data_IF_853864101039
#
_entry.id   IF_853864101039
#
_cell.length_a   1.000
_cell.length_b   1.000
_cell.length_c   1.000
_cell.angle_alpha   90.00
_cell.angle_beta   90.00
_cell.angle_gamma   90.00
#
_symmetry.space_group_name_H-M   'P 1'
#
loop_
_entity.id
_entity.type
_entity.pdbx_description
1 polymer ?
#
# COMPACT_ATOMS: atom_id res chain seq x y z
N UNK A 1 14.50 -23.56 9.12
CA UNK A 1 14.81 -22.18 9.07
C UNK A 1 15.86 -21.64 9.74
N UNK A 2 17.34 -20.97 9.69
CA UNK A 2 17.67 -20.39 10.75
C UNK A 2 17.74 -18.92 10.54
N UNK A 3 17.32 -18.26 11.57
CA UNK A 3 17.29 -16.90 11.74
C UNK A 3 17.93 -16.47 13.62
N UNK A 4 19.12 -15.44 13.28
CA UNK A 4 19.41 -15.03 14.38
C UNK A 4 18.89 -14.43 15.41
N UNK A 5 18.51 -14.54 17.04
CA UNK A 5 18.44 -13.97 17.49
C UNK A 5 18.63 -12.32 17.70
N UNK A 6 17.63 -11.40 17.89
CA UNK A 6 17.58 -10.01 18.03
C UNK A 6 17.88 -9.34 16.48
N UNK A 7 18.00 -9.67 15.25
CA UNK A 7 16.88 -9.57 14.38
C UNK A 7 15.79 -9.44 14.16
N UNK A 8 15.47 -8.54 12.43
CA UNK A 8 14.53 -7.79 12.13
C UNK A 8 13.39 -9.07 12.10
N UNK A 9 13.64 -10.27 12.32
CA UNK A 9 12.65 -11.52 11.70
C UNK A 9 12.76 -12.37 13.14
N UNK A 10 13.61 -12.17 13.83
CA UNK A 10 13.82 -13.04 15.38
C UNK A 10 13.85 -12.07 16.40
N UNK A 11 13.49 -11.08 17.03
CA UNK A 11 12.75 -9.97 17.97
C UNK A 11 13.38 -10.49 19.14
N UNK A 12 13.93 -9.56 19.80
CA UNK A 12 13.24 -9.78 21.51
C UNK A 12 12.97 -8.43 22.23
N UNK A 13 11.73 -9.29 23.33
CA UNK A 13 11.18 -8.08 23.88
C UNK A 13 12.25 -7.71 24.61
N UNK A 14 12.03 -5.99 24.46
CA UNK A 14 11.05 -5.56 24.45
C UNK A 14 10.70 -4.72 22.79
N UNK A 15 11.91 -5.27 21.91
CA UNK A 15 11.31 -4.40 20.85
C UNK A 15 10.22 -4.15 20.09
N UNK A 16 9.61 -3.53 19.43
CA UNK A 16 8.52 -2.89 18.68
C UNK A 16 8.46 -4.08 17.47
N UNK A 17 7.39 -4.78 17.53
CA UNK A 17 7.35 -5.44 16.31
C UNK A 17 5.55 -5.13 15.53
N UNK A 18 5.02 -4.16 15.45
CA UNK A 18 3.06 -4.01 15.25
C UNK A 18 3.67 -4.21 14.01
N UNK A 19 4.74 -3.43 13.07
CA UNK A 19 4.65 -3.56 11.86
C UNK A 19 4.63 -4.99 10.97
N UNK A 20 5.27 -6.22 11.86
CA UNK A 20 5.50 -7.25 11.79
C UNK A 20 4.93 -8.29 10.21
N UNK A 21 3.68 -8.44 11.06
CA UNK A 21 2.59 -8.87 10.21
C UNK A 21 2.31 -8.19 9.07
N UNK A 22 2.46 -7.05 8.92
CA UNK A 22 1.81 -6.17 7.77
C UNK A 22 3.25 -5.85 6.76
N UNK A 23 3.99 -5.00 7.20
CA UNK A 23 5.02 -4.16 6.23
C UNK A 23 6.28 -5.54 5.99
N UNK A 24 6.78 -6.33 7.57
CA UNK A 24 7.86 -6.38 7.15
C UNK A 24 7.34 -8.20 6.56
N UNK A 25 6.00 -8.72 6.77
CA UNK A 25 6.10 -10.08 5.91
C UNK A 25 6.20 -9.69 4.36
N UNK A 26 5.53 -8.55 3.83
CA UNK A 26 5.51 -8.28 2.44
C UNK A 26 6.86 -8.24 2.07
N UNK A 27 7.91 -7.37 2.48
CA UNK A 27 9.16 -7.23 3.05
C UNK A 27 10.04 -8.52 2.20
N UNK A 28 9.92 -9.83 3.18
CA UNK A 28 10.18 -11.23 3.20
C UNK A 28 9.83 -11.53 2.22
N UNK A 29 8.61 -11.64 1.86
CA UNK A 29 8.31 -12.23 0.63
C UNK A 29 8.38 -12.01 -0.79
N UNK A 30 9.09 -10.27 -0.63
CA UNK A 30 10.23 -9.71 -1.58
C UNK A 30 11.38 -10.18 -2.23
N UNK A 31 11.87 -10.14 -0.85
CA UNK A 31 12.99 -11.06 -0.60
C UNK A 31 13.38 -12.25 -1.21
N UNK A 32 12.43 -13.61 -0.86
CA UNK A 32 12.15 -14.57 -0.90
C UNK A 32 12.05 -14.98 -2.67
N UNK A 33 11.13 -13.97 -2.74
CA UNK A 33 10.80 -14.13 -4.98
C UNK A 33 12.27 -13.51 -5.49
N UNK A 34 12.82 -12.71 -5.23
CA UNK A 34 14.03 -11.82 -5.72
C UNK A 34 14.99 -12.93 -5.78
N UNK A 35 15.04 -14.01 -4.74
CA UNK A 35 15.73 -15.26 -4.76
C UNK A 35 15.88 -16.20 -5.69
N UNK A 36 14.17 -16.38 -5.38
CA UNK A 36 13.84 -17.66 -6.34
C UNK A 36 13.77 -17.41 -7.21
N UNK A 37 14.11 -15.69 -8.23
CA UNK A 37 13.91 -15.49 -9.39
C UNK A 37 15.23 -16.13 -9.86
N UNK A 38 16.22 -15.99 -9.46
CA UNK A 38 17.68 -15.82 -9.67
C UNK A 38 17.63 -17.66 -9.68
N UNK A 39 17.17 -18.28 -9.04
CA UNK A 39 17.10 -19.56 -8.98
C UNK A 39 16.27 -20.80 -10.38
N UNK A 40 15.40 -20.06 -10.22
CA UNK A 40 14.21 -20.64 -10.93
C UNK A 40 13.85 -19.33 -12.33
N UNK A 41 14.67 -19.12 -13.68
CA UNK A 41 14.30 -17.91 -13.73
C UNK A 41 13.30 -18.57 -15.09
N UNK A 42 11.70 -17.59 -15.31
CA UNK A 42 11.08 -17.66 -15.80
C UNK A 42 9.88 -18.21 -15.23
N UNK A 43 9.84 -18.57 -13.87
CA UNK A 43 9.02 -18.80 -12.87
C UNK A 43 7.96 -18.16 -11.98
N UNK A 44 8.82 -17.08 -11.30
CA UNK A 44 8.77 -16.41 -10.37
C UNK A 44 8.28 -14.57 -11.28
N UNK A 45 6.82 -14.04 -10.35
CA UNK A 45 6.55 -12.84 -10.67
C UNK A 45 7.65 -12.25 -10.84
N UNK A 46 7.22 -10.28 -11.11
CA UNK A 46 8.04 -9.20 -10.98
C UNK A 46 7.44 -8.78 -9.45
N UNK A 47 8.25 -7.76 -9.13
CA UNK A 47 7.98 -7.14 -7.63
C UNK A 47 6.48 -6.91 -7.41
N UNK A 48 5.54 -7.08 -6.72
CA UNK A 48 4.59 -6.78 -6.46
C UNK A 48 5.03 -5.34 -5.32
N UNK A 49 3.51 -4.46 -5.17
CA UNK A 49 3.38 -3.45 -4.28
C UNK A 49 4.17 -3.49 -2.93
N UNK A 50 4.07 -4.29 -2.08
CA UNK A 50 5.43 -4.31 -1.18
C UNK A 50 4.65 -4.14 0.20
N UNK A 51 3.69 -3.78 -0.18
CA UNK A 51 3.27 -3.14 1.22
C UNK A 51 1.99 -3.43 1.80
N UNK A 52 1.32 -3.65 2.62
CA UNK A 52 -0.28 -3.45 3.20
C UNK A 52 -1.22 -2.08 2.88
N UNK A 53 -0.44 -1.05 3.11
CA UNK A 53 -0.84 0.62 2.74
C UNK A 53 -1.53 0.38 4.39
N UNK A 54 -1.44 0.27 5.22
CA UNK A 54 -1.87 0.46 6.70
C UNK A 54 -2.37 1.66 7.12
N UNK A 55 -3.70 1.74 6.93
CA UNK A 55 -4.05 3.55 7.26
C UNK A 55 -5.27 3.28 8.40
N UNK A 56 -5.01 4.06 9.53
CA UNK A 56 -6.03 3.98 10.82
C UNK A 56 -6.14 5.46 11.04
N UNK A 57 -7.53 5.72 11.00
CA UNK A 57 -7.80 7.48 11.36
C UNK A 57 -8.88 7.53 12.86
N UNK A 58 -8.32 8.05 14.01
CA UNK A 58 -9.06 8.40 14.85
C UNK A 58 -9.28 9.52 15.41
N UNK A 59 -10.77 9.59 15.42
CA UNK A 59 -11.10 10.92 15.98
C UNK A 59 -12.55 10.97 17.06
N UNK A 60 -12.92 12.11 17.60
CA UNK A 60 -14.22 12.18 18.00
C UNK A 60 -15.18 12.36 16.88
N UNK A 61 -16.38 11.38 17.26
CA UNK A 61 -17.71 11.92 15.81
C UNK A 61 -18.48 12.98 16.25
N UNK A 62 -18.71 14.26 15.93
CA UNK A 62 -19.32 15.23 16.16
C UNK A 62 -20.77 14.92 16.25
N UNK A 63 -21.54 13.98 15.33
CA UNK A 63 -22.88 13.70 15.64
C UNK A 63 -22.86 12.83 16.92
N UNK A 64 -22.11 12.26 17.55
CA UNK A 64 -22.55 11.18 19.03
C UNK A 64 -21.64 11.72 20.16
N UNK A 65 -20.65 12.31 19.60
CA UNK A 65 -19.86 12.80 20.89
C UNK A 65 -18.71 11.50 21.41
N UNK A 66 -18.71 10.31 20.41
CA UNK A 66 -17.96 9.19 21.16
C UNK A 66 -16.96 9.08 20.35
N UNK A 67 -15.70 8.50 20.45
CA UNK A 67 -14.46 8.12 19.74
C UNK A 67 -14.58 7.02 18.99
N UNK A 68 -14.35 7.44 17.64
CA UNK A 68 -13.99 6.12 16.84
C UNK A 68 -12.40 5.93 16.20
N UNK A 69 -12.39 4.76 15.79
CA UNK A 69 -11.58 4.39 14.59
C UNK A 69 -11.21 3.27 13.83
N UNK A 70 -11.20 3.88 12.92
CA UNK A 70 -11.47 3.63 11.36
C UNK A 70 -9.67 2.76 11.00
N UNK A 71 -9.94 1.46 10.16
CA UNK A 71 -8.54 0.50 10.53
C UNK A 71 -8.48 0.13 8.67
N UNK A 72 -8.13 0.13 8.03
CA UNK A 72 -8.23 -0.24 6.49
C UNK A 72 -6.47 -0.80 5.77
N UNK A 73 -6.54 -1.34 5.04
CA UNK A 73 -5.49 -2.11 4.32
C UNK A 73 -6.07 -2.19 2.83
N UNK A 74 -5.01 -1.43 2.29
CA UNK A 74 -4.98 -0.89 1.16
C UNK A 74 -4.55 -1.19 0.04
N UNK A 75 -5.35 -2.34 -1.01
CA UNK A 75 -4.46 -3.36 -2.07
C UNK A 75 -3.72 -2.01 -2.59
N UNK A 76 -3.31 -2.86 -4.22
CA UNK A 76 -2.44 -2.11 -4.76
C UNK A 76 -2.39 -3.02 -5.93
N UNK A 77 -0.79 -2.70 -6.61
CA UNK A 77 -0.62 -3.80 -8.23
C UNK A 77 0.40 -4.99 -7.62
N UNK A 78 -0.42 -5.87 -8.29
CA UNK A 78 0.73 -7.32 -8.76
C UNK A 78 1.48 -7.31 -9.53
N UNK A 79 2.47 -8.08 -9.27
CA UNK A 79 3.83 -8.08 -9.90
C UNK A 79 3.28 -8.87 -11.22
N UNK A 80 3.86 -8.76 -12.27
CA UNK A 80 3.83 -9.28 -14.19
C UNK A 80 4.31 -10.54 -13.41
N UNK A 81 3.54 -11.50 -14.25
CA UNK A 81 4.01 -12.39 -14.22
C UNK A 81 4.75 -12.72 -15.71
N UNK A 82 5.74 -14.31 -15.45
CA UNK A 82 6.14 -14.85 -17.05
C UNK A 82 5.41 -14.90 -18.00
N UNK A 83 3.96 -15.42 -17.85
CA UNK A 83 3.18 -15.62 -18.88
C UNK A 83 2.03 -14.73 -19.04
N UNK A 84 1.68 -13.22 -18.18
CA UNK A 84 0.64 -12.87 -18.00
C UNK A 84 0.81 -11.00 -17.24
N UNK A 85 -0.15 -10.09 -17.38
CA UNK A 85 0.32 -9.10 -16.80
C UNK A 85 -0.48 -9.51 -15.45
N UNK A 86 0.46 -8.74 -14.42
CA UNK A 86 0.19 -8.20 -13.02
C UNK A 86 -1.62 -7.66 -13.13
N UNK A 87 -2.20 -8.38 -12.17
CA UNK A 87 -3.46 -8.08 -11.37
C UNK A 87 -3.44 -6.04 -10.92
N UNK A 88 -4.70 -5.86 -11.24
CA UNK A 88 -4.47 -4.56 -10.96
C UNK A 88 -5.61 -4.22 -9.43
N UNK A 89 -4.89 -3.20 -8.22
CA UNK A 89 -5.88 -3.06 -6.88
C UNK A 89 -5.80 -3.76 -6.15
N UNK A 90 -5.07 -4.98 -6.15
CA UNK A 90 -5.47 -6.19 -5.58
C UNK A 90 -5.07 -6.45 -4.41
N UNK A 91 -4.97 -6.75 -2.98
CA UNK A 91 -4.49 -7.52 -2.08
C UNK A 91 -3.53 -8.87 -2.50
N UNK A 92 -2.04 -8.62 -1.85
CA UNK A 92 -1.63 -9.56 -2.69
C UNK A 92 -0.34 -9.80 -1.97
N UNK A 93 0.07 -11.35 -2.10
CA UNK A 93 1.15 -11.92 -0.68
C UNK A 93 0.62 -12.18 0.87
N UNK A 94 0.56 -11.35 1.74
CA UNK A 94 0.42 -11.76 2.70
C UNK A 94 -1.02 -10.71 3.11
N UNK A 95 -1.61 -10.06 2.12
CA UNK A 95 -2.57 -9.63 2.64
C UNK A 95 -3.78 -10.45 1.57
N UNK A 96 -5.00 -10.76 2.59
CA UNK A 96 -5.99 -11.25 2.15
C UNK A 96 -7.79 -11.17 2.33
N UNK A 97 -7.17 -9.41 3.10
CA UNK A 97 -8.70 -8.40 3.09
C UNK A 97 -9.16 -8.66 1.90
N UNK A 98 -11.00 -8.20 2.37
CA UNK A 98 -11.61 -7.70 0.97
C UNK A 98 -11.62 -6.32 0.86
N UNK A 99 -12.21 -4.95 -0.02
CA UNK A 99 -12.05 -3.92 0.71
C UNK A 99 -12.99 -3.41 1.04
N UNK A 100 -12.93 -2.16 1.93
CA UNK A 100 -14.35 -1.74 2.44
C UNK A 100 -15.45 -1.25 1.87
N UNK A 101 -16.23 -1.83 1.98
CA UNK A 101 -17.19 -0.99 0.69
C UNK A 101 -18.00 0.49 1.52
N UNK A 102 -17.70 1.51 0.32
CA UNK A 102 -17.98 2.81 0.81
C UNK A 102 -19.27 3.22 1.25
N UNK A 103 -20.12 2.78 1.12
CA UNK A 103 -21.39 2.73 1.73
C UNK A 103 -21.27 2.34 3.07
N UNK A 104 -20.26 1.40 3.81
CA UNK A 104 -20.26 1.13 4.70
C UNK A 104 -19.88 2.03 5.85
N UNK A 105 -18.37 2.18 4.90
CA UNK A 105 -17.30 3.56 5.83
C UNK A 105 -18.05 4.42 6.03
N UNK A 106 -18.99 5.33 4.78
CA UNK A 106 -19.73 6.30 5.30
C UNK A 106 -20.99 6.50 6.49
N UNK A 107 -20.89 4.95 6.37
CA UNK A 107 -21.96 4.99 7.31
C UNK A 107 -21.68 4.68 8.62
N UNK A 108 -20.64 4.41 9.20
CA UNK A 108 -20.24 4.13 10.26
C UNK A 108 -19.15 4.98 10.72
N UNK A 109 -18.80 5.92 9.55
CA UNK A 109 -17.75 7.15 10.40
C UNK A 109 -18.03 7.91 10.02
N UNK A 110 -17.38 9.44 10.36
CA UNK A 110 -17.67 10.85 9.70
C UNK A 110 -16.87 10.79 9.11
N UNK A 111 -16.67 10.17 7.85
CA UNK A 111 -15.96 10.34 6.56
C UNK A 111 -16.20 10.34 5.69
N UNK A 112 -15.84 10.49 4.52
CA UNK A 112 -16.42 10.35 3.46
C UNK A 112 -15.20 10.27 2.05
N UNK A 113 -15.50 8.89 1.37
CA UNK A 113 -14.77 8.45 0.00
C UNK A 113 -14.74 10.02 -1.04
N UNK A 114 -13.78 10.05 -1.07
CA UNK A 114 -13.88 11.31 -2.52
C UNK A 114 -13.27 10.75 -3.42
N UNK A 115 -12.81 9.54 -3.45
CA UNK A 115 -12.10 8.95 -5.11
C UNK A 115 -11.58 7.65 -4.31
N UNK A 116 -11.96 6.81 -5.15
CA UNK A 116 -11.53 5.32 -5.56
C UNK A 116 -11.34 4.75 -6.53
N UNK A 117 -9.96 4.78 -7.33
CA UNK A 117 -10.04 4.71 -8.52
C UNK A 117 -8.47 3.77 -8.86
N UNK A 118 -8.61 3.23 -9.66
CA UNK A 118 -6.70 2.67 -10.14
C UNK A 118 -5.57 4.03 -10.59
N UNK A 119 -4.48 3.80 -10.36
CA UNK A 119 -3.61 4.65 -10.85
C UNK A 119 -3.29 4.35 -11.79
N UNK A 120 -3.46 5.22 -12.73
CA UNK A 120 -3.23 5.02 -14.08
C UNK A 120 -1.52 5.16 -13.91
N UNK A 121 -1.30 4.42 -15.06
CA UNK A 121 0.48 4.19 -15.40
C UNK A 121 1.03 3.85 -14.35
N UNK A 122 0.66 3.20 -13.21
CA UNK A 122 1.53 3.36 -11.86
C UNK A 122 2.40 1.57 -11.76
N UNK A 123 1.52 0.74 -13.30
CA UNK A 123 1.88 -0.55 -13.03
C UNK A 123 3.35 -0.10 -14.07
N UNK A 124 4.65 -1.09 -13.55
CA UNK A 124 5.72 -1.13 -14.49
C UNK A 124 5.31 -1.78 -16.17
N UNK A 125 5.86 -1.15 -16.91
CA UNK A 125 6.23 -1.77 -18.49
C UNK A 125 6.83 -2.77 -18.42
N UNK A 126 6.71 -3.82 -19.74
CA UNK A 126 7.00 -4.91 -19.69
C UNK A 126 6.56 -5.34 -20.80
N UNK A 127 7.04 -6.93 -21.23
CA UNK A 127 5.93 -7.82 -22.03
C UNK A 127 4.72 -8.12 -21.63
N UNK A 128 4.88 -8.31 -20.04
CA UNK A 128 3.49 -8.09 -19.29
C UNK A 128 3.95 -7.06 -18.81
N UNK A 129 2.50 -6.43 -18.70
CA UNK A 129 2.81 -5.23 -17.48
C UNK A 129 2.58 -5.57 -16.18
N UNK A 130 3.09 -4.66 -15.32
CA UNK A 130 2.67 -4.64 -13.99
C UNK A 130 1.10 -4.28 -13.26
N UNK A 131 0.30 -4.60 -12.37
CA UNK A 131 -0.57 -4.26 -11.96
C UNK A 131 -0.89 -2.57 -11.70
N UNK A 132 -1.80 -1.70 -11.66
CA UNK A 132 -2.06 -0.69 -11.54
C UNK A 132 -2.15 -0.75 -9.38
N UNK A 133 -1.41 0.64 -8.98
CA UNK A 133 -1.91 0.94 -7.44
C UNK A 133 -3.54 1.58 -7.51
N UNK A 134 -3.71 1.59 -6.43
CA UNK A 134 -5.45 2.67 -6.05
C UNK A 134 -4.77 4.10 -5.80
N UNK A 135 -5.51 5.25 -6.19
CA UNK A 135 -5.60 6.13 -5.73
C UNK A 135 -7.16 5.27 -4.16
N UNK A 136 -7.00 6.20 -3.13
CA UNK A 136 -7.85 6.39 -2.26
C UNK A 136 -7.87 7.65 -1.43
N UNK A 137 -9.29 8.39 -1.07
CA UNK A 137 -8.76 10.07 -0.86
C UNK A 137 -10.53 9.64 0.48
N UNK A 138 -10.06 9.99 1.38
CA UNK A 138 -11.10 9.85 2.74
C UNK A 138 -10.67 11.22 3.05
N UNK A 139 -11.76 12.34 3.18
CA UNK A 139 -12.48 13.30 3.34
C UNK A 139 -12.64 13.32 5.21
N UNK A 140 -12.27 13.91 6.50
CA UNK A 140 -12.56 13.85 7.54
C UNK A 140 -13.82 15.15 7.53
N UNK A 141 -15.12 15.44 8.04
CA UNK A 141 -15.99 15.44 7.84
C UNK A 141 -16.20 16.67 9.18
N UNK A 142 -15.95 17.69 8.89
CA UNK A 142 -16.37 18.66 9.93
C UNK A 142 -15.54 18.69 11.42
N UNK A 143 -14.94 17.70 11.22
CA UNK A 143 -13.88 18.02 12.86
C UNK A 143 -12.26 17.42 12.58
N UNK A 144 -11.63 17.45 13.55
CA UNK A 144 -10.35 17.51 13.37
C UNK A 144 -10.26 15.30 14.14
N UNK A 145 -9.32 15.05 12.86
CA UNK A 145 -8.78 13.67 12.90
C UNK A 145 -7.12 13.20 13.19
N UNK A 146 -6.85 12.48 13.61
CA UNK A 146 -5.19 11.59 14.03
C UNK A 146 -5.59 10.70 12.69
N UNK A 147 -4.35 10.77 11.88
CA UNK A 147 -4.10 9.87 10.89
C UNK A 147 -2.81 9.27 11.08
N UNK A 148 -2.68 7.72 11.45
CA UNK A 148 -1.56 6.98 11.07
C UNK A 148 -1.58 5.86 10.10
N UNK A 149 -0.32 6.18 9.37
CA UNK A 149 -0.05 5.24 8.45
C UNK A 149 0.88 4.60 8.86
N UNK A 150 1.28 3.23 8.05
CA UNK A 150 2.26 2.56 8.13
C UNK A 150 1.98 1.72 6.84
N UNK A 151 3.66 2.50 6.22
CA UNK A 151 3.32 2.04 4.74
C UNK A 151 5.35 1.63 3.89
N UNK A 152 5.42 1.12 2.94
CA UNK A 152 6.57 0.56 2.42
C UNK A 152 6.53 0.97 1.02
N UNK A 153 7.72 1.25 0.14
CA UNK A 153 7.46 1.34 -1.13
C UNK A 153 6.99 2.58 -2.05
N UNK A 154 7.25 3.75 -0.98
CA UNK A 154 7.41 5.10 -1.09
C UNK A 154 8.72 5.57 -1.50
N UNK A 155 9.31 4.73 -0.77
CA UNK A 155 10.96 5.61 -1.27
C UNK A 155 11.94 5.18 -2.35
N UNK A 156 11.30 3.31 -2.70
CA UNK A 156 11.77 2.92 -4.06
C UNK A 156 10.32 1.98 -4.41
N UNK A 157 10.12 1.65 -5.35
CA UNK A 157 8.74 0.70 -6.10
C UNK A 157 8.76 -0.15 -6.03
N UNK A 158 8.12 -1.10 -6.46
CA UNK A 158 8.51 -2.35 -6.87
C UNK A 158 9.58 -3.02 -8.13
N UNK A 159 10.09 -3.71 -7.74
CA UNK A 159 11.68 -3.99 -8.98
C UNK A 159 10.49 -5.10 -9.80
N UNK A 160 11.01 -4.19 -11.41
CA UNK A 160 10.79 -5.36 -12.74
C UNK A 160 11.79 -6.68 -12.85
N UNK A 161 11.53 -7.55 -13.82
CA UNK A 161 11.56 -8.91 -13.92
C UNK A 161 12.26 -8.89 -15.33
N UNK A 162 13.22 -9.60 -15.91
CA UNK A 162 13.59 -10.13 -16.97
C UNK A 162 13.76 -9.17 -18.03
N UNK A 163 14.23 -7.86 -17.61
CA UNK A 163 14.10 -6.73 -18.50
C UNK A 163 12.75 -6.04 -18.48
N UNK A 164 11.93 -6.08 -17.70
CA UNK A 164 10.64 -5.07 -17.47
C UNK A 164 10.84 -4.05 -16.33
N UNK A 165 10.56 -3.09 -16.43
CA UNK A 165 10.37 -2.06 -15.99
C UNK A 165 10.16 -2.23 -14.24
N UNK A 166 10.31 -1.08 -13.85
CA UNK A 166 10.10 -1.12 -12.10
C UNK A 166 8.70 -0.44 -12.47
N UNK A 167 7.93 -0.64 -10.93
CA UNK A 167 6.32 -0.10 -10.55
C UNK A 167 6.20 1.26 -10.36
N UNK A 168 5.71 1.99 -10.64
CA UNK A 168 5.72 3.70 -9.74
C UNK A 168 5.22 3.04 -8.12
N UNK A 169 6.23 4.03 -6.91
CA UNK A 169 6.42 3.99 -5.75
C UNK A 169 4.96 4.72 -5.62
N UNK A 170 4.51 4.00 -3.90
CA UNK A 170 3.15 4.74 -3.17
C UNK A 170 3.79 6.02 -2.99
N UNK A 171 2.87 7.25 -3.00
CA UNK A 171 2.80 8.20 -2.62
C UNK A 171 1.64 8.62 -1.60
N UNK A 172 1.82 9.37 -0.31
CA UNK A 172 1.10 9.40 0.13
C UNK A 172 0.34 11.50 0.82
N UNK A 173 -0.80 11.75 0.84
CA UNK A 173 -0.45 13.07 0.68
C UNK A 173 -2.02 13.58 2.06
N UNK A 174 -1.53 14.48 2.28
CA UNK A 174 -2.64 15.68 3.34
C UNK A 174 -3.09 16.85 2.00
N UNK A 175 -4.48 16.77 1.46
CA UNK A 175 -5.20 17.75 1.24
C UNK A 175 -6.03 18.65 1.60
N UNK A 176 -5.57 20.04 1.50
CA UNK A 176 -6.41 21.55 2.23
C UNK A 176 -6.42 22.40 1.22
N UNK A 177 -7.90 22.41 1.14
CA UNK A 177 -8.42 23.56 -0.31
C UNK A 177 -7.86 23.30 -1.19
N UNK A 178 -7.38 22.30 -2.22
CA UNK A 178 -7.18 21.20 -2.83
C UNK A 178 -5.59 21.81 -3.15
N UNK A 179 -4.81 21.92 -1.90
CA UNK A 179 -3.27 22.48 -1.98
C UNK A 179 -2.87 20.61 -1.39
N UNK A 180 -1.96 19.85 -2.32
CA UNK A 180 -1.73 18.58 -1.66
C UNK A 180 -0.39 18.74 -1.04
N UNK A 181 -0.42 18.15 -0.21
CA UNK A 181 0.90 18.11 1.16
C UNK A 181 1.52 17.01 1.13
N UNK A 182 2.75 16.68 0.63
CA UNK A 182 3.28 15.11 0.43
C UNK A 182 3.10 14.63 2.52
N UNK A 183 2.87 13.50 2.61
CA UNK A 183 3.41 13.00 4.18
C UNK A 183 4.09 11.72 4.23
N UNK A 184 5.40 11.60 5.31
CA UNK A 184 5.67 10.86 5.76
C UNK A 184 4.91 9.12 5.32
N UNK A 185 5.25 8.24 5.07
CA UNK A 185 4.97 6.92 4.65
C UNK A 185 4.78 5.60 5.96
N UNK A 186 5.27 6.63 6.56
CA UNK A 186 5.01 5.58 8.30
C UNK A 186 5.13 6.99 9.58
N UNK A 187 4.23 6.97 10.22
CA UNK A 187 3.79 8.04 10.95
C UNK A 187 2.54 8.57 11.50
N UNK A 188 2.61 9.74 12.10
CA UNK A 188 0.73 10.31 12.44
C UNK A 188 1.00 11.68 11.83
N UNK A 189 -0.19 11.83 11.31
CA UNK A 189 -0.47 13.09 11.08
C UNK A 189 -1.61 13.84 11.51
N UNK A 190 -1.79 15.02 11.46
CA UNK A 190 -3.33 16.06 12.01
C UNK A 190 -4.09 15.93 10.63
N UNK A 191 -5.38 15.63 10.87
CA UNK A 191 -5.89 16.75 9.91
C UNK A 191 -6.47 17.39 10.46
N UNK A 192 -6.90 18.62 9.68
CA UNK A 192 -7.94 19.74 9.72
C UNK A 192 -9.42 18.98 9.72
N UNK A 193 -10.61 19.71 10.01
CA UNK A 193 -12.01 19.64 9.84
C UNK A 193 -11.96 19.54 7.81
N UNK A 194 -12.63 18.65 7.24
CA UNK A 194 -12.78 18.59 5.91
C UNK A 194 -11.65 18.47 5.19
N UNK A 195 -10.30 18.33 5.36
CA UNK A 195 -9.21 18.04 4.99
C UNK A 195 -9.16 16.47 4.56
N UNK A 196 -8.37 16.47 3.08
CA UNK A 196 -8.41 14.64 2.69
C UNK A 196 -7.25 14.30 2.32
N UNK A 197 -7.14 12.81 3.06
CA UNK A 197 -5.89 11.94 3.37
C UNK A 197 -6.08 11.19 1.84
N UNK A 198 -5.10 11.53 0.97
CA UNK A 198 -4.65 10.76 -0.49
C UNK A 198 -3.56 9.44 -0.26
N UNK A 199 -3.87 7.99 -0.04
CA UNK A 199 -3.30 7.39 0.17
C UNK A 199 -3.32 6.38 -1.67
N UNK A 200 -2.11 6.67 -2.39
CA UNK A 200 -1.85 6.57 -3.28
C UNK A 200 -0.69 4.99 -3.43
N UNK A 201 -1.39 3.69 -3.64
CA UNK A 201 -0.55 2.70 -3.30
C UNK A 201 0.35 2.39 -4.55
N UNK A 202 1.37 1.55 -4.61
CA UNK A 202 2.26 1.60 -5.51
C UNK A 202 1.49 0.57 -6.54
N UNK A 203 2.51 0.74 -7.75
CA UNK A 203 1.82 -0.56 -8.77
C UNK A 203 2.28 -1.90 -8.77
N UNK A 204 2.72 -2.69 -9.45
CA UNK A 204 3.57 -3.80 -9.61
C UNK A 204 4.81 -3.71 -11.08
N UNK A 205 6.34 -4.10 -10.46
CA UNK A 205 6.72 -4.02 -11.85
C UNK A 205 6.52 -5.07 -13.26
N UNK A 206 6.97 -4.46 -14.16
CA UNK A 206 6.82 -5.16 -15.42
C UNK A 206 8.01 -6.58 -15.47
N UNK A 207 7.23 -7.23 -16.38
CA UNK A 207 8.15 -8.25 -16.51
C UNK A 207 8.55 -8.66 -18.34
N UNK A 208 9.81 -8.99 -18.63
CA UNK A 208 10.23 -8.90 -20.28
C UNK A 208 10.52 -7.49 -20.41
N UNK A 209 11.12 -7.38 -21.39
CA UNK A 209 11.26 -6.58 -22.47
C UNK A 209 10.16 -5.94 -22.79
N UNK A 210 9.72 -4.92 -23.38
CA UNK A 210 8.57 -3.83 -24.00
C UNK A 210 8.86 -4.23 -25.44
N UNK A 211 8.25 -4.36 -25.96
CA UNK A 211 8.31 -4.69 -28.12
C UNK A 211 7.52 -2.84 -27.93
N UNK A 212 8.69 -1.98 -28.36
CA UNK A 212 8.84 -0.92 -29.06
C UNK A 212 7.77 -1.34 -30.15
#
# INVERSE_FOLDING_TARGET
IVAPEGTVVNAVPPAPVGGGNLELSQRIVDVVLGALARALPGRVPAGSQGTMNNLTIGGINPETGEPYTFYETIGGGMGARPDRDGLDGVHIHMTNTLNTPVEALELAYPLRVERYELRDGSGGAGKYRGGMGIRRDIRVLGHRAVVSLLADRRARGPWGLEGGAPGAPGEDFLIIDGEEKRIPAKGTVEVPPDGIISIRTPGGGGYGTSQT
#
